data_IF_392404671949
#
_entry.id   IF_392404671949
#
_cell.length_a   1.000
_cell.length_b   1.000
_cell.length_c   1.000
_cell.angle_alpha   90.00
_cell.angle_beta   90.00
_cell.angle_gamma   90.00
#
_symmetry.space_group_name_H-M   'P 1'
#
loop_
_entity.id
_entity.type
_entity.pdbx_description
1 polymer ?
#
# COMPACT_ATOMS: atom_id res chain seq x y z
N UNK A 1 -2.15 -25.58 -5.54
CA UNK A 1 -1.48 -24.17 -5.03
C UNK A 1 -2.86 -24.09 -4.82
N UNK A 2 -2.88 -23.76 -3.30
CA UNK A 2 -4.49 -23.22 -2.45
C UNK A 2 -4.42 -22.40 -2.57
N UNK A 3 -5.41 -21.18 -3.06
CA UNK A 3 -5.44 -19.96 -3.45
C UNK A 3 -6.10 -20.10 -1.48
N UNK A 4 -4.74 -18.89 -0.82
CA UNK A 4 -5.01 -18.76 0.51
C UNK A 4 -5.92 -17.58 0.66
N UNK A 5 -7.31 -17.83 0.64
CA UNK A 5 -8.01 -16.49 1.21
C UNK A 5 -7.90 -15.85 2.24
N UNK A 6 -7.32 -14.82 2.09
CA UNK A 6 -6.70 -13.64 2.97
C UNK A 6 -8.16 -13.03 3.16
N UNK A 7 -8.40 -13.50 4.69
CA UNK A 7 -9.56 -13.07 5.55
C UNK A 7 -9.17 -11.81 5.68
N UNK A 8 -10.00 -10.46 5.61
CA UNK A 8 -10.48 -9.61 5.75
C UNK A 8 -10.20 -8.92 7.57
N UNK A 9 -9.50 -9.36 8.28
CA UNK A 9 -8.55 -9.15 9.22
C UNK A 9 -7.65 -8.05 9.18
N UNK A 10 -8.03 -7.15 8.91
CA UNK A 10 -6.57 -6.17 9.60
C UNK A 10 -5.28 -6.46 9.21
N UNK A 11 -5.03 -6.88 8.22
CA UNK A 11 -3.52 -6.64 7.79
C UNK A 11 -3.10 -5.12 7.68
N UNK A 12 -2.37 -4.14 8.92
CA UNK A 12 -1.87 -3.09 8.40
C UNK A 12 -0.17 -3.32 7.82
N UNK A 13 -0.50 -3.31 6.76
CA UNK A 13 0.74 -3.12 6.03
C UNK A 13 1.51 -1.50 5.68
N UNK A 14 2.51 -1.48 6.77
CA UNK A 14 3.14 -0.33 7.13
C UNK A 14 3.97 -0.22 6.22
N UNK A 15 3.82 0.64 5.24
CA UNK A 15 5.25 0.68 4.60
C UNK A 15 5.99 1.88 5.28
N UNK A 16 7.38 1.91 5.80
CA UNK A 16 7.78 2.96 5.65
C UNK A 16 8.85 3.00 4.82
N UNK A 17 8.93 4.81 4.14
CA UNK A 17 9.77 4.78 3.26
C UNK A 17 10.62 5.55 4.08
N UNK A 18 11.73 5.05 4.26
CA UNK A 18 12.73 5.75 5.32
C UNK A 18 13.65 6.24 3.76
N UNK A 19 13.54 7.56 3.25
CA UNK A 19 13.65 9.07 2.88
C UNK A 19 15.91 8.56 3.69
N UNK A 20 16.73 7.84 3.47
CA UNK A 20 18.08 8.28 3.48
C UNK A 20 18.47 9.25 2.97
N UNK A 21 17.90 10.07 1.92
CA UNK A 21 18.54 11.25 1.68
C UNK A 21 18.15 12.38 2.33
N UNK A 22 19.39 13.37 3.57
CA UNK A 22 18.81 14.47 3.64
C UNK A 22 18.18 15.14 4.39
N UNK A 23 17.86 15.22 5.70
CA UNK A 23 17.00 15.64 6.88
C UNK A 23 15.70 15.77 6.59
N UNK A 24 15.20 14.60 6.17
CA UNK A 24 13.45 14.67 5.94
C UNK A 24 13.01 13.41 7.07
N UNK A 25 11.96 13.73 8.09
CA UNK A 25 11.72 12.20 8.26
C UNK A 25 11.08 11.51 7.86
N UNK A 26 11.33 9.88 7.57
CA UNK A 26 10.44 8.83 7.42
C UNK A 26 8.99 9.29 7.26
N UNK A 27 8.45 8.65 5.68
CA UNK A 27 6.99 8.53 5.75
C UNK A 27 6.54 7.35 6.08
N UNK A 28 5.09 7.17 6.74
CA UNK A 28 4.63 6.10 6.73
C UNK A 28 3.10 6.44 6.22
N UNK A 29 2.54 5.48 5.74
CA UNK A 29 1.46 4.93 5.00
C UNK A 29 0.53 3.64 5.54
N UNK A 30 -0.04 3.34 5.21
CA UNK A 30 -0.59 1.95 5.11
C UNK A 30 -1.37 1.78 3.67
N UNK A 31 -1.13 0.71 2.70
CA UNK A 31 -1.61 0.46 1.74
C UNK A 31 -2.44 -1.19 2.44
N UNK A 32 -2.95 -1.54 1.37
CA UNK A 32 -3.56 -2.53 1.17
C UNK A 32 -3.00 -3.82 -0.05
N UNK A 33 -2.48 -4.86 0.60
CA UNK A 33 -1.69 -6.42 -0.38
C UNK A 33 -3.40 -6.14 -1.82
N UNK A 34 -2.32 -6.08 -2.92
CA UNK A 34 -4.09 -6.99 -3.74
C UNK A 34 -3.56 -8.24 -3.92
N UNK A 35 -2.16 -8.59 -3.90
CA UNK A 35 -1.44 -10.36 -4.47
C UNK A 35 -0.17 -10.23 -4.12
N UNK A 36 -0.09 -11.25 -3.09
CA UNK A 36 1.27 -12.04 -2.50
C UNK A 36 1.48 -13.21 -4.20
N UNK A 37 2.76 -12.36 -4.72
CA UNK A 37 3.49 -13.83 -5.97
C UNK A 37 4.77 -14.17 -5.71
N UNK A 38 4.91 -15.33 -6.80
CA UNK A 38 6.40 -15.68 -6.55
C UNK A 38 7.60 -14.60 -6.70
N UNK A 39 7.11 -13.43 -7.03
CA UNK A 39 8.00 -12.45 -7.09
C UNK A 39 8.27 -11.43 -6.12
N UNK A 40 6.82 -11.31 -5.23
CA UNK A 40 6.99 -10.68 -4.80
C UNK A 40 5.48 -9.99 -4.12
N UNK A 41 5.19 -8.37 -3.62
CA UNK A 41 3.70 -8.41 -3.01
C UNK A 41 3.37 -7.07 -3.89
N UNK A 42 2.35 -7.27 -4.60
CA UNK A 42 1.87 -6.29 -5.25
C UNK A 42 0.32 -5.51 -4.44
N UNK A 43 0.83 -4.08 -4.66
CA UNK A 43 -0.38 -3.17 -4.18
C UNK A 43 -0.68 -2.03 -5.23
N UNK A 44 -2.08 -1.43 -5.01
CA UNK A 44 -2.33 -0.41 -5.57
C UNK A 44 -2.01 0.96 -4.33
N UNK A 45 -1.94 2.34 -5.30
CA UNK A 45 -1.52 3.98 -4.90
C UNK A 45 -2.30 4.62 -5.57
N UNK A 46 -2.89 5.57 -5.10
CA UNK A 46 -3.13 6.91 -5.84
C UNK A 46 -2.02 7.27 -6.87
N UNK A 47 -2.64 7.51 -8.07
CA UNK A 47 -1.79 7.84 -8.81
C UNK A 47 -1.12 9.57 -8.75
N UNK A 48 -0.02 9.94 -8.65
CA UNK A 48 0.59 11.28 -8.29
C UNK A 48 1.92 11.44 -7.24
N UNK A 49 2.49 12.61 -8.02
CA UNK A 49 3.91 13.07 -7.08
C UNK A 49 4.42 12.09 -6.12
N UNK A 50 3.92 11.70 -5.05
CA UNK A 50 4.54 11.05 -4.16
C UNK A 50 4.70 9.02 -4.73
N UNK A 51 3.48 8.85 -5.73
CA UNK A 51 3.82 7.58 -6.23
C UNK A 51 5.23 7.38 -6.93
N UNK A 52 5.25 8.06 -7.52
CA UNK A 52 6.51 8.29 -8.64
C UNK A 52 8.02 8.42 -7.91
N UNK A 53 8.32 8.66 -6.62
CA UNK A 53 9.12 8.38 -5.49
C UNK A 53 9.46 7.31 -5.23
N UNK A 54 8.57 5.63 -5.31
CA UNK A 54 8.34 4.52 -4.50
C UNK A 54 9.31 3.76 -5.23
N UNK A 55 9.64 4.12 -6.40
CA UNK A 55 10.37 2.87 -7.54
C UNK A 55 11.75 2.90 -7.37
N UNK A 56 11.88 4.24 -6.48
CA UNK A 56 14.04 4.39 -6.66
C UNK A 56 14.72 4.35 -5.50
N UNK A 57 13.54 3.85 -4.36
CA UNK A 57 13.99 4.35 -3.31
C UNK A 57 13.75 2.72 -2.50
N UNK A 58 14.84 2.13 -1.54
CA UNK A 58 14.81 1.30 -0.63
C UNK A 58 13.09 1.60 0.16
N UNK A 59 12.26 0.61 0.69
CA UNK A 59 11.55 0.69 1.15
C UNK A 59 11.42 -0.60 2.50
N UNK A 60 10.58 -0.40 3.57
CA UNK A 60 10.23 -1.67 4.69
C UNK A 60 9.07 -1.54 4.39
N UNK A 61 8.46 -2.67 4.81
CA UNK A 61 7.23 -3.00 4.96
C UNK A 61 7.34 -4.04 6.31
N UNK A 62 5.70 -3.48 6.90
CA UNK A 62 5.38 -4.56 8.37
C UNK A 62 4.12 -4.57 8.43
N UNK A 63 4.07 -5.37 8.72
CA UNK A 63 2.90 -6.36 8.95
C UNK A 63 2.63 -6.75 10.41
N UNK A 64 1.37 -6.93 10.63
CA UNK A 64 1.06 -7.51 12.26
C UNK A 64 -0.47 -7.78 12.31
N UNK A 65 -0.12 -9.05 12.87
CA UNK A 65 -1.70 -9.36 13.24
C UNK A 65 -1.21 -10.60 14.55
N UNK A 66 -2.95 -10.54 15.02
CA UNK A 66 -2.90 -10.85 16.35
C UNK A 66 -3.21 -9.74 17.41
N UNK A 67 -2.54 -10.12 18.54
CA UNK A 67 -3.48 -8.82 20.11
C UNK A 67 -1.92 -9.46 20.87
N UNK A 68 -1.57 -8.30 21.24
CA UNK A 68 -0.17 -8.50 22.71
C UNK A 68 -1.14 -8.42 24.14
N UNK A 69 -2.00 -9.70 24.86
CA UNK A 69 -2.49 -9.44 25.69
C UNK A 69 -2.34 -10.94 26.61
N UNK A 70 -2.22 -10.97 27.19
CA UNK A 70 -2.06 -12.15 28.22
C UNK A 70 -2.90 -13.71 27.76
N UNK A 71 -2.45 -14.42 27.21
CA UNK A 71 -2.67 -15.65 26.77
C UNK A 71 -2.82 -15.46 24.67
N UNK A 72 -3.27 -14.46 24.57
CA UNK A 72 -2.98 -14.19 23.37
C UNK A 72 -1.48 -13.75 22.17
N UNK A 73 -1.19 -14.40 21.16
CA UNK A 73 -0.04 -14.04 20.79
C UNK A 73 -0.09 -12.57 19.43
N UNK A 74 1.26 -12.54 19.06
CA UNK A 74 1.06 -11.56 17.80
C UNK A 74 2.43 -11.78 17.06
N UNK A 75 1.98 -11.80 16.36
CA UNK A 75 2.66 -12.16 14.72
C UNK A 75 3.33 -10.62 13.77
N UNK A 76 4.65 -10.84 13.82
CA UNK A 76 5.22 -9.17 13.14
C UNK A 76 5.79 -10.22 11.76
N UNK A 77 5.50 -9.91 10.51
CA UNK A 77 6.24 -9.90 9.34
C UNK A 77 7.12 -8.41 8.69
N UNK A 78 8.09 -8.45 8.71
CA UNK A 78 8.62 -7.33 8.39
C UNK A 78 9.63 -7.84 6.98
N UNK A 79 9.95 -6.71 6.29
CA UNK A 79 10.52 -6.57 4.85
C UNK A 79 11.39 -5.77 4.92
N UNK A 80 12.36 -5.79 3.94
CA UNK A 80 13.51 -4.81 3.08
C UNK A 80 13.32 -5.14 1.89
N UNK A 81 13.16 -4.11 1.01
CA UNK A 81 13.64 -4.49 -0.51
C UNK A 81 13.24 -3.21 -1.53
N UNK A 82 12.63 -3.34 -2.46
CA UNK A 82 12.52 -1.98 -3.77
C UNK A 82 11.28 -2.26 -4.28
N UNK A 83 10.50 -1.05 -4.21
CA UNK A 83 9.53 -1.12 -5.29
C UNK A 83 9.83 -1.26 -7.13
N UNK A 84 8.73 -1.79 -7.76
CA UNK A 84 8.68 -1.65 -9.10
C UNK A 84 7.59 -0.74 -9.35
N UNK A 85 6.84 -0.33 -10.53
CA UNK A 85 5.95 0.11 -11.11
C UNK A 85 5.44 -1.67 -11.74
N UNK A 86 4.13 -1.91 -11.77
CA UNK A 86 4.18 -2.66 -12.40
C UNK A 86 2.46 -2.34 -13.65
N UNK A 87 2.67 -3.13 -15.03
CA UNK A 87 1.21 -2.87 -15.51
C UNK A 87 0.05 -2.70 -14.36
N UNK A 88 -0.89 -1.74 -14.28
CA UNK A 88 -2.43 -2.23 -13.76
C UNK A 88 -2.87 -3.46 -13.82
N UNK A 89 -3.18 -3.73 -15.23
CA UNK A 89 -3.85 -4.66 -15.99
C UNK A 89 -3.60 -6.11 -15.14
N UNK A 90 -2.44 -6.17 -14.40
CA UNK A 90 -2.00 -7.59 -13.83
C UNK A 90 -2.48 -7.53 -12.91
N UNK A 91 -2.97 -6.64 -11.55
CA UNK A 91 -3.64 -6.73 -10.57
C UNK A 91 -5.24 -6.21 -10.54
N UNK A 92 -5.80 -5.82 -11.49
CA UNK A 92 -6.70 -4.79 -11.16
C UNK A 92 -7.70 -5.79 -11.30
N UNK A 93 -7.72 -7.26 -11.32
CA UNK A 93 -9.14 -7.49 -11.23
C UNK A 93 -8.81 -8.50 -10.17
N UNK A 94 -7.84 -8.47 -8.80
CA UNK A 94 -8.06 -8.78 -7.57
C UNK A 94 -8.05 -7.46 -6.45
N UNK A 95 -8.31 -6.73 -7.23
CA UNK A 95 -7.86 -5.04 -6.70
C UNK A 95 -9.49 -4.97 -6.04
N UNK A 96 -9.37 -4.66 -4.68
CA UNK A 96 -11.12 -4.32 -4.39
C UNK A 96 -11.66 -3.08 -5.20
N UNK A 97 -13.53 -3.58 -6.04
CA UNK A 97 -13.94 -1.79 -6.51
C UNK A 97 -13.88 -0.67 -5.89
N UNK A 98 -14.52 -1.10 -4.49
CA UNK A 98 -13.96 0.02 -3.42
C UNK A 98 -13.39 0.77 -3.16
N UNK A 99 -11.85 0.36 -3.32
CA UNK A 99 -10.70 1.19 -3.49
C UNK A 99 -10.26 1.59 -4.60
N UNK A 100 -10.51 1.40 -5.54
CA UNK A 100 -10.58 1.83 -7.24
C UNK A 100 -11.44 3.00 -7.57
N UNK A 101 -12.84 2.77 -7.07
CA UNK A 101 -13.15 3.88 -6.84
C UNK A 101 -12.94 5.30 -5.81
N UNK A 102 -12.99 4.87 -4.74
CA UNK A 102 -11.85 6.16 -4.01
C UNK A 102 -10.69 6.75 -4.35
N UNK A 103 -9.52 6.15 -5.67
CA UNK A 103 -8.49 7.01 -6.26
C UNK A 103 -8.91 7.61 -6.88
N UNK A 104 -10.34 7.05 -7.81
CA UNK A 104 -10.72 8.24 -8.78
C UNK A 104 -11.54 9.36 -8.36
N UNK A 105 -12.58 9.06 -7.62
CA UNK A 105 -13.05 10.23 -6.70
C UNK A 105 -11.77 11.02 -6.21
N UNK A 106 -11.19 10.66 -5.41
CA UNK A 106 -10.17 11.70 -5.06
C UNK A 106 -9.22 12.47 -5.96
N UNK A 107 -9.01 11.37 -7.53
CA UNK A 107 -8.66 12.44 -8.36
C UNK A 107 -9.20 13.13 -9.24
N UNK A 108 -10.58 12.76 -9.11
CA UNK A 108 -11.96 14.24 -9.67
C UNK A 108 -12.02 15.31 -9.03
N UNK A 109 -11.83 14.79 -7.60
CA UNK A 109 -11.98 15.96 -6.39
C UNK A 109 -10.91 17.07 -6.32
N UNK A 110 -9.74 15.92 -7.18
CA UNK A 110 -7.97 17.31 -6.73
C UNK A 110 -8.64 17.96 -7.85
N UNK A 111 -8.83 17.45 -9.11
CA UNK A 111 -9.38 18.71 -10.60
C UNK A 111 -10.17 19.19 -10.23
N UNK A 112 -11.49 19.17 -9.64
CA UNK A 112 -12.71 19.74 -9.38
C UNK A 112 -11.91 21.05 -8.28
N UNK A 113 -11.53 20.89 -7.06
CA UNK A 113 -10.92 21.85 -6.45
C UNK A 113 -9.87 22.59 -7.13
N UNK A 114 -8.83 21.96 -8.21
CA UNK A 114 -7.96 23.18 -9.06
C UNK A 114 -8.51 23.95 -10.09
N UNK A 115 -9.79 23.32 -10.30
CA UNK A 115 -10.48 24.05 -11.09
C UNK A 115 -11.24 25.15 -10.56
N UNK A 116 -11.57 24.89 -9.40
CA UNK A 116 -12.09 26.18 -8.36
C UNK A 116 -11.46 27.49 -8.08
N UNK A 117 -9.57 26.67 -8.08
CA UNK A 117 -8.79 27.59 -7.64
C UNK A 117 -8.36 28.27 -8.56
N UNK A 118 -8.56 28.14 -10.09
CA UNK A 118 -8.00 29.04 -11.11
C UNK A 118 -9.36 29.81 -11.15
N UNK A 119 -10.68 29.79 -11.02
CA UNK A 119 -11.74 30.79 -11.61
C UNK A 119 -11.74 31.34 -10.27
N UNK A 120 -11.66 31.35 -9.02
CA UNK A 120 -11.55 32.26 -8.07
C UNK A 120 -10.47 32.70 -7.17
N UNK A 121 -9.45 33.18 -8.26
CA UNK A 121 -8.47 34.04 -8.23
C UNK A 121 -8.71 35.42 -7.98
N UNK A 122 -10.20 35.78 -8.35
CA UNK A 122 -10.69 37.03 -7.66
C UNK A 122 -11.91 36.94 -6.87
N UNK A 123 -12.60 36.61 -6.07
CA UNK A 123 -13.81 36.06 -5.20
C UNK A 123 -13.41 35.68 -4.06
N UNK A 124 -13.42 36.67 -2.78
CA UNK A 124 -13.15 36.89 -1.66
C UNK A 124 -13.64 35.65 -0.82
N UNK A 125 -13.62 35.23 0.77
CA UNK A 125 -14.23 35.03 1.81
C UNK A 125 -15.24 34.35 1.78
N UNK A 126 -15.09 33.06 1.92
CA UNK A 126 -16.06 32.11 2.73
C UNK A 126 -15.73 31.50 3.71
N UNK A 127 -16.48 31.56 4.97
CA UNK A 127 -15.77 31.11 5.94
C UNK A 127 -15.12 29.50 5.87
N UNK A 128 -14.25 29.20 6.37
CA UNK A 128 -13.09 27.90 6.05
C UNK A 128 -14.33 26.67 6.73
N UNK A 129 -15.11 26.76 7.54
CA UNK A 129 -15.80 25.64 8.13
C UNK A 129 -17.14 24.60 7.07
N UNK A 130 -17.64 25.84 6.81
CA UNK A 130 -18.46 25.72 5.39
C UNK A 130 -18.14 24.64 4.31
N UNK A 131 -17.45 25.73 3.56
CA UNK A 131 -16.21 24.93 3.06
C UNK A 131 -15.14 23.28 3.13
N UNK A 132 -15.05 23.27 4.53
CA UNK A 132 -14.96 21.57 4.83
C UNK A 132 -16.10 20.86 4.78
N UNK A 133 -17.04 21.13 5.49
CA UNK A 133 -18.43 20.50 5.48
C UNK A 133 -19.02 20.02 3.95
N UNK A 134 -19.14 21.43 2.91
CA UNK A 134 -19.34 21.10 1.65
C UNK A 134 -18.55 20.19 0.83
N UNK A 135 -16.86 20.19 1.01
CA UNK A 135 -16.06 19.30 0.17
C UNK A 135 -16.06 17.81 0.75
N UNK A 136 -16.81 17.69 2.15
CA UNK A 136 -16.75 16.49 2.62
C UNK A 136 -18.10 15.88 1.92
N UNK A 137 -19.61 16.12 1.62
CA UNK A 137 -20.35 15.96 1.27
C UNK A 137 -20.16 15.43 -0.39
N UNK A 138 -19.38 16.75 -0.64
CA UNK A 138 -18.78 16.38 -2.58
C UNK A 138 -18.57 15.17 -2.67
N UNK A 139 -17.19 15.42 -1.63
CA UNK A 139 -16.55 14.11 -1.82
C UNK A 139 -17.41 12.33 -1.77
N UNK A 140 -18.37 12.55 -0.89
CA UNK A 140 -18.92 11.03 -0.73
C UNK A 140 -19.48 10.97 -1.88
N UNK A 141 -20.14 11.88 -2.47
CA UNK A 141 -21.14 11.94 -4.00
C UNK A 141 -20.08 11.32 -4.75
N UNK A 142 -19.05 12.29 -5.13
CA UNK A 142 -18.29 11.49 -6.08
C UNK A 142 -17.74 10.03 -5.70
N UNK A 143 -17.61 9.78 -4.41
CA UNK A 143 -17.12 8.03 -4.34
C UNK A 143 -18.20 6.87 -4.53
N UNK A 144 -19.64 7.48 -4.42
CA UNK A 144 -21.15 6.85 -4.72
C UNK A 144 -20.93 6.92 -6.16
N UNK A 145 -20.59 7.60 -7.19
CA UNK A 145 -20.98 7.97 -8.56
C UNK A 145 -19.75 7.36 -9.06
N UNK A 146 -18.52 7.12 -8.82
CA UNK A 146 -17.42 6.45 -9.47
C UNK A 146 -17.65 5.02 -8.91
N UNK A 147 -18.26 4.59 -7.62
CA UNK A 147 -18.72 3.27 -7.69
C UNK A 147 -19.81 2.86 -8.24
N UNK A 148 -20.45 3.18 -8.87
CA UNK A 148 -21.68 3.06 -9.62
C UNK A 148 -21.05 2.85 -11.00
N UNK A 149 -20.71 3.94 -11.41
CA UNK A 149 -20.07 3.75 -13.03
C UNK A 149 -18.87 2.86 -13.07
N UNK A 150 -17.94 2.84 -12.17
CA UNK A 150 -17.11 1.44 -12.20
C UNK A 150 -17.64 0.36 -12.22
N UNK A 151 -19.12 -0.04 -11.33
CA UNK A 151 -19.55 -1.21 -11.65
C UNK A 151 -20.37 -1.68 -12.67
N UNK A 152 -20.91 -0.32 -13.56
CA UNK A 152 -21.39 -0.12 -15.16
C UNK A 152 -20.84 -0.78 -16.05
N UNK A 153 -19.28 -0.71 -15.67
CA UNK A 153 -18.02 -0.40 -16.79
C UNK A 153 -18.32 0.87 -17.54
N UNK A 154 -18.54 1.92 -16.57
CA UNK A 154 -18.49 2.96 -17.84
C UNK A 154 -17.50 3.99 -17.71
N UNK A 155 -16.53 3.53 -16.53
CA UNK A 155 -14.78 4.03 -16.23
C UNK A 155 -14.10 3.34 -17.43
N UNK A 156 -13.39 4.42 -17.95
CA UNK A 156 -12.21 3.49 -19.10
C UNK A 156 -11.07 3.28 -18.17
N UNK A 157 -10.50 2.27 -18.46
CA UNK A 157 -9.27 2.05 -18.81
C UNK A 157 -8.39 3.25 -18.33
N UNK A 158 -8.59 4.34 -19.18
CA UNK A 158 -7.22 5.44 -19.06
C UNK A 158 -7.26 5.97 -17.71
N UNK A 159 -8.59 6.69 -17.42
CA UNK A 159 -9.05 7.05 -16.25
C UNK A 159 -8.80 6.47 -15.22
N UNK A 160 -8.91 5.08 -15.24
CA UNK A 160 -8.36 4.49 -14.40
C UNK A 160 -7.03 4.34 -13.79
N UNK A 161 -5.67 4.18 -15.40
CA UNK A 161 -4.49 4.56 -14.85
C UNK A 161 -4.17 5.89 -14.48
N UNK A 162 -5.15 6.69 -14.73
CA UNK A 162 -4.89 8.73 -14.16
C UNK A 162 -4.86 8.40 -12.84
N UNK A 163 -5.65 7.56 -12.13
CA UNK A 163 -5.96 7.81 -10.63
C UNK A 163 -4.91 6.50 -9.63
N UNK A 164 -4.85 5.68 -10.94
CA UNK A 164 -4.20 4.21 -9.81
C UNK A 164 -2.99 3.84 -10.68
N UNK A 165 -1.94 3.92 -9.99
CA UNK A 165 -0.64 2.74 -9.92
C UNK A 165 -0.66 1.95 -9.25
N UNK A 166 0.00 1.08 -9.90
CA UNK A 166 0.16 -0.39 -9.06
C UNK A 166 1.81 -0.65 -9.02
N UNK A 167 1.84 -0.98 -8.29
CA UNK A 167 3.28 -1.18 -7.54
C UNK A 167 3.73 -2.79 -7.27
N UNK A 168 4.85 -3.74 -7.64
CA UNK A 168 5.51 -4.73 -7.12
C UNK A 168 6.68 -4.23 -6.24
N UNK A 169 6.52 -4.60 -4.80
CA UNK A 169 7.36 -4.67 -3.59
C UNK A 169 8.17 -5.84 -4.28
N UNK A 170 9.72 -5.67 -3.90
CA UNK A 170 10.46 -7.25 -4.49
C UNK A 170 11.20 -7.25 -2.93
N UNK A 171 11.07 -8.15 -2.07
CA UNK A 171 11.76 -8.17 -0.86
C UNK A 171 13.24 -8.88 -0.93
N UNK A 172 14.14 -7.96 -0.49
CA UNK A 172 15.57 -7.98 -0.42
C UNK A 172 15.96 -9.54 1.07
N UNK A 173 15.26 -8.60 2.33
CA UNK A 173 15.39 -9.07 3.01
C UNK A 173 13.77 -9.16 3.80
N UNK A 174 13.32 -10.69 4.38
CA UNK A 174 12.18 -10.92 5.11
C UNK A 174 12.69 -11.10 6.84
N UNK A 175 11.84 -10.91 7.45
CA UNK A 175 12.12 -11.09 9.25
C UNK A 175 10.56 -11.42 9.59
N UNK A 176 10.62 -12.49 10.30
CA UNK A 176 9.32 -13.26 11.03
C UNK A 176 9.47 -12.71 12.42
N UNK A 177 9.06 -12.37 13.32
CA UNK A 177 8.63 -12.01 15.25
C UNK A 177 7.03 -12.48 15.29
N UNK A 178 7.27 -13.58 16.23
CA UNK A 178 6.58 -13.75 16.98
C UNK A 178 6.33 -13.48 18.42
N UNK A 179 5.58 -12.75 19.30
CA UNK A 179 5.56 -13.00 20.92
C UNK A 179 4.81 -12.63 21.60
N UNK A 180 4.46 -12.79 22.63
CA UNK A 180 3.06 -12.64 23.70
C UNK A 180 4.02 -11.66 25.11
N UNK A 181 2.60 -11.68 25.86
CA UNK A 181 3.47 -10.80 26.93
C UNK A 181 3.75 -12.03 27.98
N UNK A 182 3.64 -13.30 27.86
CA UNK A 182 4.04 -14.65 28.63
C UNK A 182 5.67 -15.14 28.41
N UNK A 183 5.79 -14.54 26.91
CA UNK A 183 7.16 -14.76 26.53
C UNK A 183 8.18 -14.13 26.85
N UNK A 184 9.09 -14.17 27.59
CA UNK A 184 10.14 -13.41 27.92
C UNK A 184 11.24 -12.87 26.58
N UNK A 185 10.84 -13.10 25.83
CA UNK A 185 11.64 -12.18 24.23
C UNK A 185 11.02 -12.32 23.42
N UNK A 186 10.91 -12.19 21.97
CA UNK A 186 10.53 -12.49 20.57
C UNK A 186 10.89 -13.45 20.16
N UNK A 187 10.46 -14.38 19.41
CA UNK A 187 10.92 -15.48 18.56
C UNK A 187 11.45 -14.57 17.48
N UNK A 188 12.00 -14.95 16.59
CA UNK A 188 13.18 -13.98 15.62
C UNK A 188 13.47 -14.85 14.10
N UNK A 189 12.67 -14.72 13.16
CA UNK A 189 13.74 -15.80 11.98
C UNK A 189 13.92 -14.56 11.08
N UNK A 190 14.92 -15.06 10.30
CA UNK A 190 15.78 -13.99 9.13
C UNK A 190 15.77 -14.53 8.15
N UNK A 191 14.89 -14.53 6.73
CA UNK A 191 15.50 -14.81 5.51
C UNK A 191 16.37 -13.55 4.52
N UNK A 192 17.59 -13.90 3.95
CA UNK A 192 18.24 -12.98 3.33
C UNK A 192 18.28 -13.31 1.90
N UNK A 193 18.01 -12.45 1.10
CA UNK A 193 18.15 -12.76 -0.69
C UNK A 193 19.86 -13.17 -0.68
N UNK A 194 20.33 -14.28 -1.60
CA UNK A 194 21.32 -14.42 -2.37
C UNK A 194 21.63 -13.19 -3.12
N UNK A 195 22.95 -12.25 -2.72
CA UNK A 195 23.40 -11.24 -3.89
C UNK A 195 23.30 -11.72 -5.41
N UNK A 196 22.91 -10.24 -5.77
CA UNK A 196 22.50 -10.57 -7.54
C UNK A 196 20.95 -10.96 -7.80
N UNK A 197 20.35 -10.62 -7.11
CA UNK A 197 18.50 -11.08 -7.21
C UNK A 197 18.64 -11.80 -8.02
N UNK A 198 19.03 -13.13 -8.01
CA UNK A 198 18.78 -14.54 -8.42
C UNK A 198 17.14 -15.01 -8.09
N UNK A 199 16.26 -15.30 -9.52
CA UNK A 199 14.98 -15.99 -9.08
C UNK A 199 15.54 -17.39 -9.87
N UNK A 200 14.70 -18.33 -9.13
CA UNK A 200 14.82 -19.73 -9.25
C UNK A 200 14.12 -20.09 -10.58
N UNK A 201 13.95 -21.66 -10.85
CA UNK A 201 14.01 -22.13 -12.56
C UNK A 201 12.41 -21.63 -12.37
N UNK A 202 11.63 -21.63 -11.30
CA UNK A 202 9.79 -21.48 -11.17
C UNK A 202 9.70 -20.01 -11.30
N UNK A 203 10.85 -19.36 -11.57
CA UNK A 203 10.25 -17.97 -11.96
C UNK A 203 10.12 -17.22 -9.97
N UNK A 204 10.48 -18.05 -8.75
CA UNK A 204 10.14 -17.30 -7.49
C UNK A 204 11.55 -16.36 -7.19
N UNK A 205 11.05 -15.46 -5.90
CA UNK A 205 12.42 -15.26 -5.55
C UNK A 205 13.07 -15.99 -5.03
N UNK A 206 14.91 -16.40 -5.41
CA UNK A 206 15.45 -17.37 -4.61
C UNK A 206 15.72 -16.49 -3.03
N UNK A 207 15.88 -17.57 -1.99
CA UNK A 207 16.42 -17.22 -0.65
C UNK A 207 17.30 -18.03 0.14
N UNK A 208 17.75 -17.62 0.80
CA UNK A 208 19.05 -18.13 1.40
C UNK A 208 17.71 -19.08 2.99
N UNK A 209 18.34 -19.99 3.43
CA UNK A 209 18.07 -20.65 4.45
C UNK A 209 18.01 -19.92 5.67
N UNK A 210 16.92 -20.14 6.45
CA UNK A 210 16.67 -18.84 7.61
C UNK A 210 17.24 -19.34 8.26
N UNK A 211 17.70 -18.27 9.11
CA UNK A 211 18.36 -17.71 10.22
C UNK A 211 17.66 -17.56 11.74
N UNK A 212 17.42 -18.43 12.86
CA UNK A 212 17.01 -18.63 13.64
C UNK A 212 18.25 -16.77 14.69
N UNK A 213 17.37 -15.82 14.85
CA UNK A 213 18.02 -14.88 15.87
C UNK A 213 17.96 -14.88 17.08
N UNK A 214 18.85 -14.86 17.56
CA UNK A 214 18.91 -15.11 19.57
C UNK A 214 18.24 -14.04 19.74
N UNK A 215 17.39 -14.19 20.79
CA UNK A 215 16.49 -13.36 21.49
C UNK A 215 17.05 -12.13 22.32
N UNK A 216 17.36 -10.83 22.36
CA UNK A 216 18.09 -9.81 22.74
C UNK A 216 17.06 -9.77 24.20
#
# INVERSE_FOLDING_TARGET
>A
MQSVNVLTHGIFVLFHLSHMFHKKPPILRTVNIQRISPLGIDFIMKQGTRAAHISTLPIAVCVTSGSYSPGEQVEQWRAEGRCSAIPLQEIIDVSPSSTIAQMIASTRAANEAAADEAQVGWRKICSKDRLVIQRKSRFVEMVQEARLELANGEISMDEIKEAVQAFRFEPERLEYMTGSPDQVCWDRWEWLRPAGRSINKDGSLAWDEPMHLLPY
#
